data_IF_522608654654
#
_entry.id   IF_522608654654
#
_cell.length_a   1.000
_cell.length_b   1.000
_cell.length_c   1.000
_cell.angle_alpha   90.00
_cell.angle_beta   90.00
_cell.angle_gamma   90.00
#
_symmetry.space_group_name_H-M   'P 1'
#
loop_
_entity.id
_entity.type
_entity.pdbx_description
1 polymer ?
#
# COMPACT_ATOMS: atom_id res chain seq x y z
N UNK A 1 0.37 -19.90 12.55
CA UNK A 1 -0.81 -18.72 12.41
C UNK A 1 -0.85 -18.04 13.71
N UNK A 2 -1.00 -16.90 12.93
CA UNK A 2 -0.84 -16.00 14.06
C UNK A 2 -2.52 -15.46 14.58
N UNK A 3 -2.92 -14.51 15.47
CA UNK A 3 -4.43 -14.94 15.90
C UNK A 3 -4.51 -13.00 15.33
N UNK A 4 -5.11 -13.27 15.98
CA UNK A 4 -6.11 -11.58 15.69
C UNK A 4 -5.30 -10.30 15.69
N UNK A 5 -5.41 -10.31 16.77
CA UNK A 5 -4.37 -8.61 17.90
C UNK A 5 -2.81 -8.89 16.93
N UNK A 6 -2.26 -9.64 17.04
CA UNK A 6 -1.06 -9.75 15.80
C UNK A 6 -1.61 -9.29 14.58
N UNK A 7 -2.42 -9.22 13.83
CA UNK A 7 -2.49 -9.16 12.28
C UNK A 7 -2.14 -7.30 12.08
N UNK A 8 -2.52 -6.81 12.75
CA UNK A 8 -2.52 -5.17 12.26
C UNK A 8 -0.96 -4.64 12.61
N UNK A 9 -0.10 -5.26 13.60
CA UNK A 9 1.23 -5.47 13.36
C UNK A 9 2.45 -5.59 11.81
N UNK A 10 1.88 -7.01 11.77
CA UNK A 10 2.46 -7.90 10.68
C UNK A 10 1.62 -7.04 9.28
N UNK A 11 0.62 -6.42 9.18
CA UNK A 11 0.33 -5.10 8.02
C UNK A 11 0.84 -4.06 7.94
N UNK A 12 0.75 -3.55 9.15
CA UNK A 12 1.49 -2.42 8.98
C UNK A 12 3.37 -2.32 8.71
N UNK A 13 3.83 -3.61 8.83
CA UNK A 13 5.31 -3.50 8.42
C UNK A 13 5.39 -4.42 7.14
N UNK A 14 4.39 -4.80 6.66
CA UNK A 14 4.10 -5.65 5.12
C UNK A 14 4.78 -6.59 5.48
N UNK A 15 4.18 -7.77 6.65
CA UNK A 15 5.24 -8.59 6.45
C UNK A 15 4.20 -9.93 6.26
N UNK A 16 4.20 -10.78 5.21
CA UNK A 16 3.77 -12.07 5.09
C UNK A 16 2.84 -12.62 6.66
N UNK A 17 1.49 -13.08 6.41
CA UNK A 17 1.01 -13.60 7.54
C UNK A 17 -0.17 -14.18 7.25
N UNK A 18 -0.37 -15.30 8.35
CA UNK A 18 -1.41 -16.06 8.03
C UNK A 18 -2.11 -16.95 8.81
N UNK A 19 -3.26 -16.06 9.24
CA UNK A 19 -4.55 -15.96 10.56
C UNK A 19 -5.44 -16.77 9.75
N UNK A 20 -6.73 -16.64 10.60
CA UNK A 20 -8.08 -17.51 10.26
C UNK A 20 -8.27 -16.91 9.08
N UNK A 21 -8.88 -17.08 8.20
CA UNK A 21 -9.57 -17.05 6.93
C UNK A 21 -8.82 -15.80 6.29
N UNK A 22 -7.89 -14.90 6.72
CA UNK A 22 -7.14 -13.79 6.31
C UNK A 22 -6.13 -13.99 5.90
N UNK A 23 -5.08 -13.83 5.12
CA UNK A 23 -3.86 -13.82 5.18
C UNK A 23 -2.78 -12.81 4.55
N UNK A 24 -1.85 -12.29 4.65
CA UNK A 24 -0.81 -11.14 4.03
C UNK A 24 0.43 -12.06 3.09
N UNK A 25 0.46 -11.99 1.62
CA UNK A 25 1.47 -11.83 1.04
C UNK A 25 1.96 -11.07 0.31
N UNK A 26 3.61 -11.54 -0.33
CA UNK A 26 3.73 -10.65 -1.39
C UNK A 26 3.56 -10.69 -3.05
N UNK A 27 2.77 -10.68 -3.62
CA UNK A 27 2.85 -10.83 -5.45
C UNK A 27 3.93 -9.97 -6.05
N UNK A 28 4.29 -10.56 -7.26
CA UNK A 28 4.75 -9.88 -8.28
C UNK A 28 3.93 -8.72 -8.82
N UNK A 29 4.55 -7.85 -9.57
CA UNK A 29 4.29 -7.15 -10.39
C UNK A 29 3.30 -7.75 -12.03
N UNK A 30 2.26 -7.46 -12.04
CA UNK A 30 1.71 -8.43 -13.21
C UNK A 30 2.88 -8.17 -14.19
N UNK A 31 3.28 -7.09 -15.01
CA UNK A 31 4.22 -6.53 -15.83
C UNK A 31 5.66 -7.32 -15.44
N UNK A 32 5.71 -7.05 -14.37
CA UNK A 32 6.93 -8.12 -14.09
C UNK A 32 8.15 -7.23 -14.22
N UNK A 33 7.26 -5.90 -13.23
CA UNK A 33 8.66 -4.71 -12.62
C UNK A 33 9.75 -4.92 -12.28
N UNK A 34 10.83 -5.35 -12.59
CA UNK A 34 11.76 -5.38 -11.60
C UNK A 34 12.46 -4.16 -10.42
N UNK A 35 11.80 -4.66 -9.36
CA UNK A 35 12.04 -3.87 -8.19
C UNK A 35 10.90 -3.28 -7.39
N UNK A 36 9.92 -3.50 -8.16
CA UNK A 36 8.57 -3.53 -7.14
C UNK A 36 7.48 -5.01 -6.94
N UNK A 37 7.33 -4.87 -6.02
CA UNK A 37 6.02 -6.08 -5.30
C UNK A 37 5.00 -5.58 -4.78
N UNK A 38 3.69 -6.29 -4.84
CA UNK A 38 2.38 -5.80 -4.22
C UNK A 38 2.21 -6.42 -2.70
N UNK A 39 2.21 -5.93 -1.79
CA UNK A 39 1.60 -6.72 -0.61
C UNK A 39 0.21 -6.65 -0.28
N UNK A 40 -0.33 -7.57 -0.52
CA UNK A 40 -1.64 -8.10 -0.33
C UNK A 40 -2.31 -8.96 0.54
N UNK A 41 -3.45 -8.28 1.39
CA UNK A 41 -4.08 -8.41 2.15
C UNK A 41 -5.38 -9.34 1.53
N UNK A 42 -5.62 -10.84 1.65
CA UNK A 42 -6.73 -11.33 1.09
C UNK A 42 -7.59 -12.01 2.38
N UNK A 43 -9.05 -11.65 2.13
CA UNK A 43 -9.86 -12.42 3.23
C UNK A 43 -10.44 -13.83 2.35
N UNK A 44 -10.41 -14.91 2.60
CA UNK A 44 -11.32 -16.06 2.13
C UNK A 44 -10.10 -16.59 0.76
N UNK A 45 -9.29 -16.96 0.79
CA UNK A 45 -8.54 -17.61 -0.58
C UNK A 45 -8.30 -15.83 -1.22
N UNK A 46 -7.28 -16.33 -2.15
CA UNK A 46 -7.12 -15.40 -3.15
C UNK A 46 -8.26 -14.33 -4.00
N UNK A 47 -9.24 -14.67 -3.75
CA UNK A 47 -10.25 -14.08 -4.52
C UNK A 47 -10.70 -13.02 -4.01
N UNK A 48 -10.48 -12.11 -2.78
CA UNK A 48 -11.40 -11.01 -2.08
C UNK A 48 -10.01 -10.09 -1.60
N UNK A 49 -9.31 -9.14 -2.60
CA UNK A 49 -8.63 -8.46 -1.86
C UNK A 49 -8.87 -7.42 -0.62
N UNK A 50 -8.56 -7.63 0.72
CA UNK A 50 -8.56 -6.31 1.21
C UNK A 50 -7.94 -5.24 1.39
N UNK A 51 -6.69 -5.41 0.82
CA UNK A 51 -5.60 -4.37 1.23
C UNK A 51 -4.70 -4.64 0.19
N UNK A 52 -4.07 -3.51 -0.36
CA UNK A 52 -3.25 -3.60 -1.16
C UNK A 52 -1.85 -2.18 -1.48
N UNK A 53 -0.77 -2.34 -1.00
CA UNK A 53 -0.14 -1.64 -1.05
C UNK A 53 1.22 -1.90 -1.76
N UNK A 54 2.29 -0.94 -1.93
CA UNK A 54 3.54 -1.53 -3.18
C UNK A 54 4.13 -1.51 -2.40
N UNK A 55 5.33 -2.35 -2.37
CA UNK A 55 6.70 -2.60 -2.04
C UNK A 55 7.98 -2.40 -3.10
N UNK A 56 8.76 -1.01 -2.69
CA UNK A 56 10.03 -1.09 -3.46
C UNK A 56 11.37 -1.69 -3.36
N UNK A 57 12.04 -2.59 -3.95
CA UNK A 57 13.45 -2.98 -3.65
C UNK A 57 14.40 -2.25 -3.35
N UNK A 58 14.02 -1.07 -4.85
CA UNK A 58 15.30 -0.10 -4.60
C UNK A 58 14.64 0.85 -3.86
N UNK A 59 15.72 1.78 -3.44
CA UNK A 59 15.41 3.05 -2.22
C UNK A 59 15.14 4.06 -2.62
N UNK A 60 14.40 4.41 -3.74
CA UNK A 60 14.22 5.65 -4.17
C UNK A 60 12.56 6.30 -4.57
N UNK A 61 12.06 5.49 -4.14
CA UNK A 61 10.53 5.75 -3.94
C UNK A 61 9.46 5.72 -2.38
N UNK A 62 10.31 5.95 -1.28
CA UNK A 62 9.59 5.45 -0.44
C UNK A 62 8.57 6.02 0.19
N UNK A 63 7.53 7.48 -0.72
CA UNK A 63 6.71 7.71 -0.34
C UNK A 63 5.29 7.02 -1.30
N UNK A 64 5.74 6.12 -2.24
CA UNK A 64 4.84 5.43 -3.30
C UNK A 64 4.51 4.08 -1.68
N UNK A 65 5.50 3.49 -1.11
CA UNK A 65 5.29 2.44 -0.08
C UNK A 65 4.33 2.68 1.05
N UNK A 66 4.00 4.29 1.15
CA UNK A 66 2.69 4.54 2.04
C UNK A 66 1.41 4.86 1.00
N UNK A 67 1.73 4.62 0.50
CA UNK A 67 0.32 4.68 -0.52
C UNK A 67 -0.69 2.93 -0.55
N UNK A 68 -1.81 3.16 0.03
CA UNK A 68 -2.28 1.91 0.37
C UNK A 68 -4.14 2.02 -0.58
N UNK A 69 -4.22 0.89 -0.96
CA UNK A 69 -5.55 0.72 -1.67
C UNK A 69 -7.00 -0.14 -0.49
N UNK A 70 -7.76 0.18 -0.10
CA UNK A 70 -8.62 0.08 0.92
C UNK A 70 -9.73 -0.63 -0.28
N UNK A 71 -10.13 -2.25 -0.05
CA UNK A 71 -11.40 -2.66 -1.31
C UNK A 71 -12.85 -2.58 0.32
N UNK A 72 -13.70 -1.25 0.11
CA UNK A 72 -14.70 -1.16 0.74
C UNK A 72 -15.97 -2.18 0.17
N UNK A 73 -15.54 -3.05 -1.31
CA UNK A 73 -16.92 -3.56 -1.68
C UNK A 73 -16.98 -4.70 -0.49
N UNK A 74 -18.47 -4.70 -0.56
CA UNK A 74 -18.56 -5.85 0.57
C UNK A 74 -18.94 -7.36 -0.25
N UNK A 75 -17.92 -8.52 0.39
CA UNK A 75 -18.59 -9.79 0.07
C UNK A 75 -19.68 -10.15 0.69
N UNK A 76 -19.53 -10.40 2.19
CA UNK A 76 -19.80 -10.80 3.05
C UNK A 76 -19.25 -9.82 4.81
N UNK A 77 -20.48 -10.31 5.83
CA UNK A 77 -19.84 -10.20 6.76
C UNK A 77 -18.84 -9.90 7.48
N UNK A 78 -18.04 -11.34 7.49
CA UNK A 78 -16.90 -12.14 7.85
C UNK A 78 -15.94 -11.25 6.78
N UNK A 79 -15.85 -10.53 5.73
CA UNK A 79 -15.12 -10.14 4.96
C UNK A 79 -15.01 -8.35 5.37
N UNK A 80 -16.24 -7.62 6.06
CA UNK A 80 -15.87 -6.51 6.96
C UNK A 80 -15.55 -6.47 7.87
N UNK A 81 -15.33 -7.58 8.52
CA UNK A 81 -14.62 -8.07 9.80
C UNK A 81 -13.12 -7.85 9.34
N UNK A 82 -12.90 -8.69 8.57
CA UNK A 82 -11.82 -8.51 7.91
C UNK A 82 -10.78 -7.33 8.13
N UNK A 83 -11.82 -6.67 7.01
CA UNK A 83 -11.15 -5.65 6.56
C UNK A 83 -10.92 -4.60 7.53
N UNK A 84 -12.07 -4.29 8.53
CA UNK A 84 -11.29 -3.58 10.24
C UNK A 84 -10.70 -4.15 10.44
N UNK A 85 -10.20 -5.30 11.00
CA UNK A 85 -9.03 -5.50 11.38
C UNK A 85 -7.84 -5.41 11.04
N UNK A 86 -7.06 -5.38 9.75
CA UNK A 86 -6.49 -4.96 8.64
C UNK A 86 -6.09 -3.81 8.62
N UNK A 87 -7.56 -2.55 8.60
CA UNK A 87 -6.96 -1.39 8.06
C UNK A 87 -7.12 -0.50 9.27
N UNK A 88 -8.30 -0.50 10.79
CA UNK A 88 -8.33 -0.08 11.37
C UNK A 88 -6.84 0.74 11.69
N UNK A 89 -5.68 0.28 12.32
CA UNK A 89 -3.95 0.72 12.35
C UNK A 89 -4.13 2.19 11.03
N UNK A 90 -4.35 1.97 9.92
CA UNK A 90 -3.44 2.62 9.01
C UNK A 90 -4.57 3.99 9.40
N UNK A 91 -5.92 3.89 9.41
CA UNK A 91 -6.68 5.10 9.26
C UNK A 91 -6.51 5.64 10.69
N UNK A 92 -6.31 5.52 11.80
CA UNK A 92 -5.35 5.48 13.42
C UNK A 92 -4.11 6.61 12.91
N UNK A 93 -3.04 5.85 11.90
CA UNK A 93 -1.71 6.67 11.64
C UNK A 93 -2.37 7.71 10.90
N UNK A 94 -3.19 7.49 9.72
CA UNK A 94 -3.85 9.08 8.90
C UNK A 94 -4.02 10.33 10.02
N UNK A 95 -4.89 9.49 10.93
CA UNK A 95 -5.60 10.66 11.88
C UNK A 95 -4.70 11.00 12.56
N UNK A 96 -3.52 10.21 13.34
CA UNK A 96 -2.44 11.06 14.34
C UNK A 96 -1.34 12.03 13.65
N UNK A 97 -1.38 11.67 12.35
CA UNK A 97 -0.24 12.54 11.48
C UNK A 97 -0.83 14.06 11.49
N UNK A 98 -2.37 13.95 11.11
CA UNK A 98 -3.16 14.89 11.01
C UNK A 98 -3.85 16.03 12.07
N UNK A 99 -3.58 15.10 12.99
CA UNK A 99 -3.55 15.95 14.52
C UNK A 99 -2.41 16.56 14.76
N UNK A 100 -1.19 15.79 14.73
CA UNK A 100 0.16 16.15 14.68
C UNK A 100 0.34 17.48 14.12
N UNK A 101 0.00 17.77 12.87
CA UNK A 101 0.04 18.40 11.77
C UNK A 101 -0.81 19.72 12.47
N UNK A 102 -2.24 19.72 12.78
CA UNK A 102 -2.83 20.55 13.16
C UNK A 102 -2.37 21.23 14.38
N UNK A 103 -1.59 20.49 15.10
CA UNK A 103 -1.46 20.86 16.75
C UNK A 103 0.10 21.30 16.72
N UNK A 104 0.62 21.42 15.57
CA UNK A 104 1.98 22.15 15.64
C UNK A 104 2.04 23.72 15.51
N UNK A 105 0.76 23.76 14.35
CA UNK A 105 0.96 24.76 13.83
C UNK A 105 1.99 25.27 12.54
N UNK A 106 2.72 24.02 12.42
CA UNK A 106 3.62 24.45 11.15
C UNK A 106 2.95 23.62 10.23
N UNK A 107 2.46 23.99 9.47
CA UNK A 107 1.90 23.71 7.59
C UNK A 107 3.78 23.23 7.58
N UNK A 108 4.16 21.82 7.86
CA UNK A 108 5.85 21.27 7.00
C UNK A 108 5.84 21.85 5.50
N UNK A 109 6.43 22.71 5.21
CA UNK A 109 6.51 23.11 3.88
C UNK A 109 6.79 21.96 2.85
N UNK A 110 6.99 20.81 3.05
CA UNK A 110 7.19 19.29 2.84
C UNK A 110 6.42 18.45 3.66
N UNK A 111 4.59 18.41 3.18
CA UNK A 111 4.48 17.17 3.58
C UNK A 111 5.12 16.71 2.82
N UNK A 112 5.97 16.04 3.95
CA UNK A 112 6.82 14.39 3.04
C UNK A 112 5.34 13.62 3.78
N UNK A 113 4.26 13.34 2.46
CA UNK A 113 3.79 12.59 1.99
C UNK A 113 4.54 11.17 2.55
N UNK A 114 5.71 10.91 2.21
CA UNK A 114 6.34 9.74 2.48
C UNK A 114 6.48 9.19 4.14
N UNK A 115 5.70 9.98 4.74
CA UNK A 115 5.77 9.70 6.55
C UNK A 115 4.11 9.27 6.58
N UNK A 116 3.31 9.98 6.11
CA UNK A 116 1.48 9.96 5.97
C UNK A 116 0.89 9.07 5.30
N UNK A 117 0.24 7.90 5.35
CA UNK A 117 -0.53 6.53 4.84
C UNK A 117 -1.59 7.52 3.81
N UNK A 118 -1.24 6.97 2.30
CA UNK A 118 -2.04 7.95 1.65
C UNK A 118 -2.54 6.63 1.13
N UNK A 119 -4.37 7.10 1.55
CA UNK A 119 -5.26 6.10 1.27
C UNK A 119 -6.36 6.17 0.50
N UNK A 120 -6.28 5.51 -0.62
CA UNK A 120 -7.64 5.35 -1.81
C UNK A 120 -8.42 4.33 -1.41
N UNK A 121 -9.71 4.57 -1.28
CA UNK A 121 -11.00 3.68 -0.62
C UNK A 121 -11.66 3.50 -2.17
N UNK A 122 -11.85 2.21 -2.39
CA UNK A 122 -12.37 2.01 -3.64
C UNK A 122 -13.61 0.92 -3.55
N UNK A 123 -14.74 0.87 -3.98
CA UNK A 123 -16.59 0.48 -3.88
C UNK A 123 -16.02 -0.36 -4.37
N UNK A 124 -15.60 -0.85 -5.41
CA UNK A 124 -15.81 -1.83 -6.73
C UNK A 124 -14.55 -2.59 -6.98
N UNK A 125 -14.57 -3.59 -6.10
CA UNK A 125 -13.32 -4.85 -6.45
C UNK A 125 -12.51 -4.65 -7.52
N UNK A 126 -13.27 -4.73 -8.64
CA UNK A 126 -12.78 -4.43 -9.84
C UNK A 126 -12.01 -3.07 -10.54
N UNK A 127 -12.12 -2.28 -9.42
CA UNK A 127 -10.85 -0.95 -9.63
C UNK A 127 -9.69 -0.94 -8.90
N UNK A 128 -9.80 -2.40 -7.86
CA UNK A 128 -8.42 -2.21 -7.19
C UNK A 128 -7.44 -2.85 -8.47
N UNK A 129 -8.13 -3.81 -9.20
CA UNK A 129 -6.62 -3.56 -10.64
C UNK A 129 -6.20 -2.58 -11.52
N UNK A 130 -7.42 -1.37 -11.61
CA UNK A 130 -7.15 -0.30 -12.32
C UNK A 130 -5.99 0.49 -11.72
N UNK A 131 -6.18 0.41 -10.05
CA UNK A 131 -5.52 1.35 -9.51
C UNK A 131 -3.64 0.94 -9.17
N UNK A 132 -4.13 -0.33 -9.24
CA UNK A 132 -2.47 -1.35 -9.34
C UNK A 132 -1.99 -1.06 -10.87
N UNK A 133 -2.49 -0.96 -11.72
CA UNK A 133 -1.80 -0.93 -13.04
C UNK A 133 -1.64 0.36 -13.50
N UNK A 134 -2.48 1.92 -13.01
CA UNK A 134 -1.75 3.19 -13.02
C UNK A 134 -0.38 2.82 -11.79
N UNK A 135 -0.14 2.24 -10.80
CA UNK A 135 0.73 2.24 -10.12
C UNK A 135 2.22 1.81 -10.49
N UNK A 136 2.28 0.55 -11.77
CA UNK A 136 3.07 0.17 -12.19
C UNK A 136 3.43 1.14 -13.40
N UNK A 137 2.44 1.43 -14.47
CA UNK A 137 2.60 2.36 -15.40
C UNK A 137 3.28 3.64 -15.14
N UNK A 138 3.05 4.38 -13.37
CA UNK A 138 3.95 5.70 -13.13
C UNK A 138 5.14 5.01 -12.65
N UNK A 139 5.23 3.88 -11.72
CA UNK A 139 6.88 3.20 -11.31
C UNK A 139 7.44 3.16 -12.85
N UNK A 140 7.18 2.40 -13.63
CA UNK A 140 7.40 2.24 -14.90
C UNK A 140 8.35 3.96 -15.71
N UNK A 141 7.25 4.86 -15.35
CA UNK A 141 7.75 5.98 -16.39
C UNK A 141 8.49 6.20 -15.33
N UNK A 142 8.91 6.82 -14.38
CA UNK A 142 9.90 6.57 -12.81
C UNK A 142 11.05 6.28 -13.60
N UNK A 143 11.16 5.07 -13.54
CA UNK A 143 12.46 4.33 -13.67
C UNK A 143 12.73 4.39 -15.16
N UNK A 144 12.19 4.50 -16.02
CA UNK A 144 12.64 4.90 -17.50
C UNK A 144 13.45 6.13 -17.28
N UNK A 145 12.49 7.34 -16.57
CA UNK A 145 13.08 8.88 -16.63
C UNK A 145 14.15 8.85 -15.54
N UNK A 146 14.41 8.21 -14.77
CA UNK A 146 15.87 8.24 -13.87
C UNK A 146 17.06 7.40 -14.49
N UNK A 147 16.55 6.70 -15.67
CA UNK A 147 17.58 5.73 -16.21
C UNK A 147 18.12 7.15 -17.27
N UNK A 148 17.14 7.55 -18.10
CA UNK A 148 17.35 8.75 -19.44
C UNK A 148 18.40 9.86 -18.56
N UNK A 149 17.89 10.33 -17.47
CA UNK A 149 18.61 11.67 -16.76
C UNK A 149 20.15 11.08 -16.48
N UNK A 150 20.24 9.73 -15.18
CA UNK A 150 21.58 9.41 -15.46
C UNK A 150 22.65 9.29 -16.62
N UNK A 151 22.13 9.23 -17.72
CA UNK A 151 23.01 8.86 -18.83
C UNK A 151 22.88 9.65 -19.08
N UNK A 152 21.90 11.21 -19.49
CA UNK A 152 22.82 12.29 -19.90
C UNK A 152 23.28 13.03 -19.16
N UNK A 153 23.46 12.90 -17.66
CA UNK A 153 24.52 12.91 -16.82
C UNK A 153 26.09 12.74 -17.21
N UNK A 154 26.14 11.25 -17.52
CA UNK A 154 27.06 10.75 -17.68
C UNK A 154 27.61 10.81 -18.98
N UNK A 155 26.96 11.29 -19.93
CA UNK A 155 27.30 12.10 -21.56
C UNK A 155 27.51 13.22 -21.28
N UNK A 156 27.54 13.85 -20.68
CA UNK A 156 27.93 15.10 -20.24
C UNK A 156 29.08 15.33 -19.65
#
# INVERSE_FOLDING_TARGET
MINRKQIPEFVSRKKPFQGSNIYGKFEMSRYGISGMELFVVYSYGQHWPLLVSPRYTGSSAPYWEAQWIVNKDKYSCTTTRHLTVATNWLYAAEHSFVDSVLKSGVFPKFTDKRWSPSIVELDKVEHVQRWVDDWESEYRKYVEWKASANADYMAG
#
